data_IF_437683834480
#
_entry.id   IF_437683834480
#
_cell.length_a   1.000
_cell.length_b   1.000
_cell.length_c   1.000
_cell.angle_alpha   90.00
_cell.angle_beta   90.00
_cell.angle_gamma   90.00
#
_symmetry.space_group_name_H-M   'P 1'
#
loop_
_entity.id
_entity.type
_entity.pdbx_description
1 polymer ?
#
# COMPACT_ATOMS: atom_id res chain seq x y z
N UNK A 1 -13.93 -10.21 4.30
CA UNK A 1 -14.98 -9.50 5.41
C UNK A 1 -14.49 -8.07 6.21
N UNK A 2 -13.40 -8.28 7.06
CA UNK A 2 -12.34 -7.35 7.68
C UNK A 2 -12.51 -5.67 7.16
N UNK A 3 -12.43 -5.48 5.80
CA UNK A 3 -12.36 -4.42 5.32
C UNK A 3 -13.76 -3.95 4.73
N UNK A 4 -14.78 -4.67 4.41
CA UNK A 4 -15.88 -4.14 4.31
C UNK A 4 -17.13 -3.97 5.84
N UNK A 5 -16.79 -4.39 6.65
CA UNK A 5 -17.40 -4.26 8.18
C UNK A 5 -16.44 -3.42 8.84
N UNK A 6 -15.52 -2.86 8.05
CA UNK A 6 -14.98 -1.32 9.39
C UNK A 6 -15.70 -0.33 8.86
N UNK A 7 -15.42 -0.06 10.34
CA UNK A 7 -15.97 0.99 11.00
C UNK A 7 -15.16 1.94 11.80
N UNK A 8 -15.25 3.54 11.58
CA UNK A 8 -14.58 4.29 12.58
C UNK A 8 -15.32 5.83 12.10
N UNK A 9 -15.19 6.19 13.99
CA UNK A 9 -16.06 7.65 13.81
C UNK A 9 -15.41 8.69 13.04
N UNK A 10 -15.98 9.72 13.29
CA UNK A 10 -14.75 11.14 12.39
C UNK A 10 -13.31 11.27 13.45
N UNK A 11 -13.33 11.08 14.48
CA UNK A 11 -12.17 10.85 15.13
C UNK A 11 -10.93 10.47 14.62
N UNK A 12 -11.49 9.07 14.85
CA UNK A 12 -10.57 7.77 14.36
C UNK A 12 -10.30 8.03 12.73
N UNK A 13 -11.00 8.26 11.81
CA UNK A 13 -10.73 8.51 10.42
C UNK A 13 -9.98 9.79 10.27
N UNK A 14 -9.81 11.07 11.46
CA UNK A 14 -9.33 12.13 11.47
C UNK A 14 -7.47 11.54 11.90
N UNK A 15 -7.75 10.68 12.33
CA UNK A 15 -6.42 10.12 13.11
C UNK A 15 -5.90 9.37 12.03
N UNK A 16 -6.42 8.72 10.86
CA UNK A 16 -5.84 7.72 10.25
C UNK A 16 -5.19 8.84 8.56
N UNK A 17 -6.18 9.80 8.34
CA UNK A 17 -6.06 10.65 7.59
C UNK A 17 -4.58 11.70 8.29
N UNK A 18 -4.37 11.94 9.43
CA UNK A 18 -3.55 12.78 9.60
C UNK A 18 -2.54 11.72 9.45
N UNK A 19 -2.17 10.58 10.20
CA UNK A 19 -1.22 9.56 10.00
C UNK A 19 -0.34 9.25 8.66
N UNK A 20 -1.63 9.03 7.83
CA UNK A 20 -0.94 9.02 5.90
C UNK A 20 -0.47 10.08 5.71
N UNK A 21 -1.34 11.56 5.85
CA UNK A 21 -0.80 12.75 5.26
C UNK A 21 0.79 13.01 5.95
N UNK A 22 0.79 12.89 7.32
CA UNK A 22 2.85 13.38 7.80
C UNK A 22 3.32 12.60 7.21
N UNK A 23 3.32 11.40 6.42
CA UNK A 23 4.45 10.41 6.00
C UNK A 23 4.66 11.09 3.99
N UNK A 24 3.51 11.74 3.84
CA UNK A 24 4.15 13.10 2.74
C UNK A 24 4.68 14.39 3.01
N UNK A 25 4.52 14.61 4.28
CA UNK A 25 5.13 16.15 4.51
C UNK A 25 6.38 15.85 5.51
N UNK A 26 6.99 14.81 5.05
CA UNK A 26 8.33 14.87 5.75
C UNK A 26 9.41 15.90 5.19
N UNK A 27 9.92 16.62 6.49
CA UNK A 27 10.93 17.35 5.59
C UNK A 27 12.06 16.97 5.04
N UNK A 28 12.32 17.45 3.83
CA UNK A 28 13.46 16.87 2.68
C UNK A 28 14.65 18.01 2.51
N UNK A 29 16.09 17.37 3.22
CA UNK A 29 17.06 17.98 2.10
C UNK A 29 17.06 18.70 0.88
N UNK A 30 17.92 19.54 0.76
CA UNK A 30 18.04 19.52 -0.66
C UNK A 30 18.41 18.43 -1.61
N UNK A 31 19.37 17.76 -1.40
CA UNK A 31 19.47 16.34 -2.18
C UNK A 31 18.24 15.52 -2.05
N UNK A 32 17.44 15.22 -0.98
CA UNK A 32 16.27 14.60 -1.47
C UNK A 32 15.33 15.49 -2.07
N UNK A 33 14.65 16.73 -2.15
CA UNK A 33 14.37 17.22 -2.88
C UNK A 33 14.73 16.80 -4.62
N UNK A 34 15.73 16.81 -4.67
CA UNK A 34 16.57 16.80 -6.24
C UNK A 34 16.28 15.54 -6.58
N UNK A 35 16.00 14.12 -5.78
CA UNK A 35 15.97 13.18 -5.76
C UNK A 35 14.61 12.43 -6.46
N UNK A 36 13.88 13.36 -5.63
CA UNK A 36 12.18 13.16 -5.54
C UNK A 36 11.44 13.97 -7.00
N UNK A 37 12.30 15.12 -7.32
CA UNK A 37 11.73 15.92 -8.84
C UNK A 37 12.46 14.54 -9.33
N UNK A 38 13.75 13.63 -9.79
CA UNK A 38 14.35 12.98 -10.65
C UNK A 38 13.80 12.11 -10.76
N UNK A 39 12.76 11.73 -9.62
CA UNK A 39 12.31 10.37 -9.70
C UNK A 39 10.60 10.39 -10.41
N UNK A 40 10.18 11.64 -9.78
CA UNK A 40 9.00 12.42 -10.29
C UNK A 40 9.18 12.63 -12.05
N UNK A 41 9.86 13.30 -12.52
CA UNK A 41 10.46 13.63 -13.97
C UNK A 41 10.30 12.14 -15.00
N UNK A 42 11.14 10.86 -14.54
CA UNK A 42 11.41 9.81 -14.81
C UNK A 42 10.09 8.93 -14.95
N UNK A 43 9.36 9.00 -14.01
CA UNK A 43 8.00 8.58 -14.10
C UNK A 43 7.20 8.89 -14.39
N UNK A 44 7.35 9.83 -14.82
CA UNK A 44 5.47 11.33 -15.31
C UNK A 44 5.07 11.46 -14.39
N UNK A 45 5.48 11.41 -13.17
CA UNK A 45 4.60 12.29 -12.23
C UNK A 45 4.58 13.49 -11.98
N UNK A 46 3.50 14.01 -12.33
CA UNK A 46 3.21 15.82 -11.80
C UNK A 46 2.79 16.38 -10.52
N UNK A 47 3.34 17.40 -10.62
CA UNK A 47 2.89 18.14 -9.55
C UNK A 47 0.87 18.13 -9.46
N UNK A 48 0.22 18.66 -10.47
CA UNK A 48 -1.08 18.22 -10.35
C UNK A 48 -1.50 16.45 -9.93
N UNK A 49 -0.69 15.91 -10.14
CA UNK A 49 -1.16 14.34 -9.80
C UNK A 49 -0.56 14.24 -8.07
N UNK A 50 0.83 15.13 -7.92
CA UNK A 50 0.74 14.67 -6.67
C UNK A 50 -0.10 15.64 -5.15
N UNK A 51 -0.95 17.04 -6.14
CA UNK A 51 -1.16 17.39 -5.21
C UNK A 51 -2.91 16.89 -4.84
N UNK A 52 -3.44 16.07 -6.47
CA UNK A 52 -4.80 14.84 -6.13
C UNK A 52 -4.85 13.75 -5.43
N UNK A 53 -3.53 13.44 -5.39
CA UNK A 53 -3.65 12.54 -4.09
C UNK A 53 -3.50 12.82 -3.20
N UNK A 54 -2.96 13.95 -2.51
CA UNK A 54 -3.10 14.79 -1.46
C UNK A 54 -4.45 15.20 -1.40
N UNK A 55 -5.51 15.64 -2.04
CA UNK A 55 -6.87 15.74 -1.97
C UNK A 55 -7.62 14.80 -1.46
N UNK A 56 -7.22 13.61 -2.34
CA UNK A 56 -7.87 12.56 -2.03
C UNK A 56 -7.82 11.82 -0.51
N UNK A 57 -6.46 11.85 -0.48
CA UNK A 57 -5.99 11.39 1.30
C UNK A 57 -6.87 12.45 2.49
N UNK A 58 -6.88 13.60 2.82
CA UNK A 58 -7.40 14.51 2.84
C UNK A 58 -8.94 14.41 2.72
N UNK A 59 -9.84 13.87 1.90
CA UNK A 59 -11.05 13.82 1.72
C UNK A 59 -11.59 12.25 1.45
N UNK A 60 -10.60 11.48 2.53
CA UNK A 60 -10.83 9.89 2.55
C UNK A 60 -11.75 9.51 3.61
N UNK A 61 -13.12 8.60 3.39
CA UNK A 61 -13.79 8.41 3.70
C UNK A 61 -14.03 6.43 4.24
N UNK A 62 -14.60 6.02 5.03
CA UNK A 62 -15.26 4.90 5.48
C UNK A 62 -15.68 3.82 4.47
N UNK A 63 -16.66 4.48 3.25
CA UNK A 63 -17.08 4.69 2.02
C UNK A 63 -15.83 3.79 0.94
N UNK A 64 -14.64 5.16 0.95
CA UNK A 64 -13.40 5.03 0.43
C UNK A 64 -12.99 3.42 0.38
N UNK A 65 -12.74 2.99 1.78
CA UNK A 65 -12.08 1.61 2.78
C UNK A 65 -13.14 0.74 2.14
N UNK A 66 -13.88 0.85 2.34
CA UNK A 66 -15.19 -0.16 2.08
C UNK A 66 -14.50 -0.45 0.52
N UNK A 67 -14.75 0.88 -0.27
CA UNK A 67 -14.62 -0.41 -2.12
C UNK A 67 -13.28 -0.56 -1.91
N UNK A 68 -11.98 -0.86 -1.31
CA UNK A 68 -11.14 -1.77 -1.32
C UNK A 68 -11.28 -3.05 -1.32
N UNK A 69 -12.37 -3.06 -0.38
CA UNK A 69 -13.09 -4.80 -0.58
C UNK A 69 -12.68 -5.27 -1.76
N UNK A 70 -13.64 -5.01 -3.12
CA UNK A 70 -13.57 -5.14 -4.35
C UNK A 70 -12.86 -5.64 -4.60
N UNK A 71 -11.33 -4.95 -4.85
CA UNK A 71 -9.81 -4.87 -5.21
C UNK A 71 -9.44 -5.48 -4.34
N UNK A 72 -9.38 -5.83 -3.36
CA UNK A 72 -9.15 -7.36 -2.64
C UNK A 72 -9.34 -8.67 -2.78
N UNK A 73 -10.93 -8.86 -3.16
CA UNK A 73 -11.52 -9.93 -3.60
C UNK A 73 -10.87 -10.20 -4.93
N UNK A 74 -10.84 -9.43 -5.78
CA UNK A 74 -10.07 -9.64 -7.36
C UNK A 74 -8.83 -10.28 -7.29
N UNK A 75 -7.91 -9.51 -6.50
CA UNK A 75 -6.37 -9.93 -5.94
C UNK A 75 -6.68 -11.61 -5.71
N UNK A 76 -7.09 -11.69 -4.71
CA UNK A 76 -7.48 -12.49 -4.25
C UNK A 76 -8.14 -14.20 -5.60
N UNK A 77 -8.75 -13.70 -5.90
CA UNK A 77 -9.62 -14.78 -6.51
C UNK A 77 -8.44 -14.78 -8.01
N UNK A 78 -7.60 -14.53 -8.00
CA UNK A 78 -6.38 -14.42 -9.13
C UNK A 78 -5.58 -15.35 -8.89
N UNK A 79 -5.61 -15.37 -7.37
CA UNK A 79 -4.51 -16.84 -7.06
C UNK A 79 -2.87 -16.47 -7.00
N UNK A 80 -2.76 -15.60 -7.60
CA UNK A 80 -1.33 -14.72 -7.90
C UNK A 80 -0.93 -14.03 -6.34
N UNK A 81 -0.26 -15.03 -5.67
CA UNK A 81 0.31 -14.99 -4.15
C UNK A 81 1.89 -15.55 -4.04
N UNK A 82 2.21 -14.64 -4.04
CA UNK A 82 3.74 -15.35 -3.82
C UNK A 82 4.11 -14.53 -2.05
N UNK A 83 4.84 -15.63 -1.62
CA UNK A 83 5.14 -15.55 -0.06
C UNK A 83 6.57 -15.31 -0.37
N UNK A 84 7.59 -14.49 1.05
CA UNK A 84 9.15 -14.87 1.00
C UNK A 84 8.92 -15.39 2.67
N UNK A 85 9.47 -15.96 3.04
CA UNK A 85 9.86 -16.45 4.04
C UNK A 85 11.21 -17.08 4.79
N UNK A 86 11.25 -17.92 6.07
CA UNK A 86 12.37 -18.97 6.24
C UNK A 86 11.72 -20.33 5.60
N UNK A 87 12.81 -21.00 5.20
CA UNK A 87 12.62 -22.23 4.90
C UNK A 87 11.71 -23.28 5.60
N UNK A 88 11.85 -23.08 6.97
CA UNK A 88 11.03 -23.75 7.83
C UNK A 88 9.88 -23.20 7.46
N UNK A 89 9.47 -22.00 7.55
CA UNK A 89 7.85 -21.89 7.38
C UNK A 89 7.41 -21.62 6.80
N UNK A 90 8.13 -21.27 5.09
CA UNK A 90 7.44 -21.87 3.91
C UNK A 90 7.37 -23.26 4.10
N UNK A 91 8.07 -24.49 4.21
CA UNK A 91 7.87 -25.37 3.97
C UNK A 91 6.38 -26.13 4.80
N UNK A 92 6.24 -25.18 5.84
CA UNK A 92 5.10 -25.96 7.03
C UNK A 92 3.92 -26.09 6.12
N UNK A 93 4.03 -24.34 4.98
CA UNK A 93 2.94 -24.31 4.33
C UNK A 93 3.02 -24.94 2.69
N UNK A 94 3.62 -25.83 3.15
CA UNK A 94 3.79 -26.48 1.46
C UNK A 94 2.33 -26.52 0.63
N UNK A 95 1.66 -27.47 1.32
CA UNK A 95 0.13 -27.90 1.40
C UNK A 95 -0.76 -26.49 0.28
N UNK A 96 -0.47 -25.43 0.89
CA UNK A 96 -1.21 -24.13 0.57
C UNK A 96 -0.62 -23.51 -0.62
N UNK A 97 0.96 -23.71 -1.22
CA UNK A 97 1.51 -22.66 -2.16
C UNK A 97 1.46 -23.95 -3.14
N UNK A 98 1.31 -23.50 -4.14
CA UNK A 98 1.25 -24.36 -5.73
C UNK A 98 3.14 -24.58 -5.72
N UNK A 99 4.04 -23.65 -5.88
CA UNK A 99 5.52 -23.89 -6.08
C UNK A 99 6.18 -23.10 -4.99
N UNK A 100 7.08 -24.36 -4.38
CA UNK A 100 8.39 -23.63 -3.23
C UNK A 100 9.56 -23.65 -4.29
N UNK A 101 10.17 -22.23 -3.93
CA UNK A 101 11.58 -21.99 -4.71
C UNK A 101 12.58 -21.48 -3.73
N UNK A 102 14.01 -22.19 -3.77
CA UNK A 102 15.01 -21.21 -2.95
C UNK A 102 15.32 -20.27 -3.94
N UNK A 103 15.45 -18.96 -2.89
CA UNK A 103 16.16 -17.76 -3.12
C UNK A 103 17.39 -18.06 -3.09
N UNK A 104 18.01 -18.60 -2.14
CA UNK A 104 19.56 -18.65 -2.25
C UNK A 104 19.87 -20.14 -2.59
N UNK A 105 20.44 -20.18 -3.87
CA UNK A 105 21.21 -21.34 -4.27
C UNK A 105 22.57 -21.15 -4.35
N UNK A 106 23.46 -21.30 -3.35
CA UNK A 106 24.75 -20.84 -3.64
C UNK A 106 25.77 -21.95 -3.87
#
# INVERSE_FOLDING_TARGET
DYVRGFQADEREMTKYIIGTISGKDVPKTPQMKGNASKGAYFCGVTEEMIQKEREQILNASVEDIHGLAEIIEAVLAADQICVVGSESKVSEASDVLMEVKSLINC
#
